data_IF_163982460607
#
_entry.id   IF_163982460607
#
_cell.length_a   1.000
_cell.length_b   1.000
_cell.length_c   1.000
_cell.angle_alpha   90.00
_cell.angle_beta   90.00
_cell.angle_gamma   90.00
#
_symmetry.space_group_name_H-M   'P 1'
#
loop_
_entity.id
_entity.type
_entity.pdbx_description
1 polymer ?
#
# COMPACT_ATOMS: atom_id res chain seq x y z
N UNK A 1 13.60 22.03 15.19
CA UNK A 1 13.42 22.02 13.51
C UNK A 1 11.73 22.02 13.45
N UNK A 2 10.91 22.17 12.26
CA UNK A 2 9.62 21.86 12.35
C UNK A 2 9.14 20.56 11.57
N UNK A 3 8.04 20.05 12.15
CA UNK A 3 8.43 18.49 11.49
C UNK A 3 6.93 17.98 10.76
N UNK A 4 6.27 18.71 10.72
CA UNK A 4 4.82 19.34 10.25
C UNK A 4 4.94 19.81 8.33
N UNK A 5 3.88 19.14 7.99
CA UNK A 5 3.36 19.72 6.73
C UNK A 5 1.92 19.54 6.22
N UNK A 6 1.49 20.53 5.98
CA UNK A 6 0.56 21.14 5.88
C UNK A 6 -0.23 21.30 4.36
N UNK A 7 -1.18 20.07 3.84
CA UNK A 7 -1.15 20.35 2.02
C UNK A 7 -2.86 20.20 1.99
N UNK A 8 -2.89 21.35 0.83
CA UNK A 8 -4.18 21.82 0.21
C UNK A 8 -5.09 20.46 0.02
N UNK A 9 -5.78 20.08 -0.22
CA UNK A 9 -6.56 19.24 -0.89
C UNK A 9 -8.20 19.37 -1.62
N UNK A 10 -8.33 19.56 -2.23
CA UNK A 10 -9.47 20.35 -3.45
C UNK A 10 -10.86 19.43 -3.20
N UNK A 11 -10.76 18.09 -2.61
CA UNK A 11 -11.85 17.41 -2.53
C UNK A 11 -11.75 16.71 -1.05
N UNK A 12 -13.17 16.25 -0.34
CA UNK A 12 -12.93 15.52 1.03
C UNK A 12 -13.33 14.26 0.28
N UNK A 13 -12.71 13.61 0.88
CA UNK A 13 -13.26 11.84 0.93
C UNK A 13 -14.14 11.32 1.34
N UNK A 14 -15.40 10.74 0.80
CA UNK A 14 -16.65 10.29 1.95
C UNK A 14 -16.22 9.42 2.29
N UNK A 15 -15.21 8.88 2.47
CA UNK A 15 -14.60 7.24 3.55
C UNK A 15 -13.07 7.84 3.55
N UNK A 16 -13.10 6.38 4.08
CA UNK A 16 -11.62 6.10 4.71
C UNK A 16 -10.94 4.52 4.16
N UNK A 17 -12.30 4.43 3.53
CA UNK A 17 -12.25 2.39 2.66
C UNK A 17 -11.56 3.00 1.68
N UNK A 18 -10.63 2.27 1.20
CA UNK A 18 -9.66 2.66 -0.50
C UNK A 18 -10.32 1.53 -1.24
N UNK A 19 -10.82 0.77 -0.47
CA UNK A 19 -11.61 -0.51 -1.89
C UNK A 19 -13.21 -0.06 -2.07
N UNK A 20 -13.74 0.28 -0.90
CA UNK A 20 -15.27 0.52 -0.93
C UNK A 20 -15.80 1.83 -2.60
N UNK A 21 -14.61 2.50 -2.74
CA UNK A 21 -15.20 3.94 -3.76
C UNK A 21 -14.25 4.30 -4.14
N UNK A 22 -14.23 4.74 -5.76
CA UNK A 22 -13.19 5.39 -6.70
C UNK A 22 -12.84 6.62 -6.49
N UNK A 23 -13.56 7.19 -5.73
CA UNK A 23 -13.16 8.31 -5.30
C UNK A 23 -11.44 8.80 -4.87
N UNK A 24 -10.89 9.53 -5.99
CA UNK A 24 -9.64 9.74 -5.77
C UNK A 24 -8.44 10.72 -4.69
N UNK A 25 -9.81 11.21 -3.72
CA UNK A 25 -9.53 11.85 -2.44
C UNK A 25 -9.10 10.76 -1.61
N UNK A 26 -9.77 9.68 -1.29
CA UNK A 26 -9.28 8.80 -0.89
C UNK A 26 -7.97 7.98 -0.50
N UNK A 27 -7.46 8.04 -2.10
CA UNK A 27 -5.83 7.82 -2.24
C UNK A 27 -5.01 8.75 -1.88
N UNK A 28 -5.32 10.31 -2.41
CA UNK A 28 -4.82 10.90 -1.89
C UNK A 28 -4.42 10.96 -0.44
N UNK A 29 -5.18 10.82 0.87
CA UNK A 29 -5.33 11.29 2.17
C UNK A 29 -4.72 9.73 2.54
N UNK A 30 -5.03 8.40 2.17
CA UNK A 30 -4.38 7.33 2.95
C UNK A 30 -3.42 6.54 2.07
N UNK A 31 -3.28 6.79 0.94
CA UNK A 31 -2.43 6.20 0.34
C UNK A 31 -0.74 6.16 0.32
N UNK A 32 0.35 5.97 0.96
CA UNK A 32 1.45 6.21 1.70
C UNK A 32 1.52 6.47 2.61
N UNK A 33 0.25 6.77 3.42
CA UNK A 33 0.18 7.83 4.86
C UNK A 33 -0.38 6.58 5.63
N UNK A 34 -1.25 5.94 5.48
CA UNK A 34 -1.54 5.01 6.26
C UNK A 34 -1.64 3.33 5.90
N UNK A 35 -2.20 3.32 5.02
CA UNK A 35 -1.85 2.15 3.87
C UNK A 35 -0.41 1.92 3.51
N UNK A 36 -0.18 0.74 3.32
CA UNK A 36 0.81 0.59 2.31
C UNK A 36 0.73 -1.27 1.45
N UNK A 37 1.24 -1.32 -0.03
CA UNK A 37 1.34 -2.24 -0.60
C UNK A 37 2.08 -3.28 -0.54
N UNK A 38 1.96 -4.54 -1.86
CA UNK A 38 3.25 -5.21 -1.28
C UNK A 38 4.24 -4.28 -2.73
N UNK A 39 3.89 -3.44 -3.27
CA UNK A 39 4.63 -2.97 -4.25
C UNK A 39 4.37 -1.35 -3.72
N UNK A 40 5.36 -0.60 -4.39
CA UNK A 40 5.14 0.72 -4.53
C UNK A 40 5.06 1.83 -5.73
N UNK A 41 5.12 2.66 -6.45
CA UNK A 41 5.56 3.47 -7.72
C UNK A 41 6.20 4.37 -7.23
N UNK A 42 7.95 4.60 -7.95
CA UNK A 42 8.46 5.12 -7.39
C UNK A 42 9.02 6.08 -8.50
N UNK A 43 9.69 6.92 -7.97
CA UNK A 43 9.41 8.47 -8.61
C UNK A 43 9.05 8.44 -10.10
N UNK A 44 10.26 7.89 -10.74
CA UNK A 44 10.39 7.59 -11.71
C UNK A 44 8.93 6.70 -12.82
N UNK A 45 8.50 6.37 -11.85
CA UNK A 45 6.92 5.04 -12.59
C UNK A 45 7.56 3.88 -12.39
N UNK A 46 8.98 3.23 -11.87
CA UNK A 46 9.48 1.92 -11.45
C UNK A 46 8.66 1.07 -10.22
N UNK A 47 8.39 0.06 -10.76
CA UNK A 47 7.78 -0.71 -9.58
C UNK A 47 8.57 -1.01 -8.44
N UNK A 48 8.53 -0.28 -7.48
CA UNK A 48 9.56 -0.84 -6.07
C UNK A 48 9.09 -1.79 -4.88
N UNK A 49 9.94 -2.40 -4.17
CA UNK A 49 9.51 -2.96 -3.14
C UNK A 49 8.80 -2.32 -1.72
N UNK A 50 8.05 -2.85 -1.57
CA UNK A 50 7.18 -2.23 -0.05
C UNK A 50 7.16 -3.27 1.28
N UNK A 51 6.06 -3.47 1.23
CA UNK A 51 5.52 -4.62 2.36
C UNK A 51 5.80 -6.14 1.57
N UNK A 52 6.38 -5.99 0.50
CA UNK A 52 6.92 -7.50 -0.18
C UNK A 52 8.32 -7.22 -0.23
N UNK A 53 9.60 -7.20 -0.10
CA UNK A 53 11.09 -7.82 -0.48
C UNK A 53 11.40 -8.22 -1.53
N UNK A 54 10.61 -8.79 -1.99
CA UNK A 54 10.47 -9.19 -3.81
C UNK A 54 9.54 -9.74 -4.12
N UNK A 55 9.96 -10.35 -5.68
CA UNK A 55 8.70 -11.06 -6.02
C UNK A 55 9.53 -11.70 -7.55
N UNK A 56 9.06 -13.13 -8.10
CA UNK A 56 9.32 -13.34 -9.01
C UNK A 56 7.97 -13.93 -10.02
N UNK A 57 7.87 -13.83 -11.34
CA UNK A 57 7.43 -14.03 -12.22
C UNK A 57 7.49 -14.91 -13.36
N UNK A 58 6.29 -16.08 -13.63
CA UNK A 58 6.13 -17.00 -13.97
C UNK A 58 6.76 -16.73 -15.73
N UNK A 59 7.42 -17.47 -16.49
CA UNK A 59 7.69 -17.47 -17.77
C UNK A 59 6.28 -17.18 -18.59
N UNK A 60 5.21 -17.80 -18.21
CA UNK A 60 4.13 -17.38 -18.36
C UNK A 60 3.50 -15.68 -18.71
N UNK A 61 3.96 -15.21 -17.49
CA UNK A 61 3.77 -14.13 -16.93
C UNK A 61 2.35 -14.14 -15.80
N UNK A 62 1.83 -15.50 -15.80
CA UNK A 62 0.09 -15.42 -15.31
C UNK A 62 0.44 -15.82 -13.54
N UNK A 63 1.77 -15.91 -13.14
CA UNK A 63 1.95 -16.16 -11.74
C UNK A 63 2.75 -15.56 -11.22
N UNK A 64 2.68 -14.69 -10.03
CA UNK A 64 3.70 -13.85 -9.20
C UNK A 64 3.85 -14.56 -7.38
N UNK A 65 5.13 -14.38 -7.59
CA UNK A 65 5.04 -15.05 -5.67
C UNK A 65 5.86 -14.29 -5.11
N UNK A 66 5.55 -13.23 -4.18
CA UNK A 66 6.26 -12.24 -3.10
C UNK A 66 6.55 -12.47 -1.74
N UNK A 67 8.23 -12.81 -1.83
CA UNK A 67 8.37 -12.87 -0.52
C UNK A 67 8.01 -11.27 0.57
N UNK A 68 7.49 -12.20 1.25
CA UNK A 68 6.91 -10.85 2.77
C UNK A 68 8.00 -10.36 3.78
N UNK A 69 8.52 -9.22 3.70
CA UNK A 69 8.63 -8.91 5.21
C UNK A 69 8.52 -9.50 6.39
N UNK A 70 9.65 -9.50 7.21
CA UNK A 70 9.17 -10.65 8.30
C UNK A 70 9.20 -9.37 9.13
N UNK A 71 8.18 -9.28 11.09
CA UNK A 71 8.15 -8.85 11.83
C UNK A 71 7.04 -7.36 11.38
N UNK A 72 6.85 -7.05 10.23
CA UNK A 72 5.59 -6.22 10.28
C UNK A 72 4.21 -6.44 11.06
N UNK A 73 4.17 -5.04 11.82
CA UNK A 73 2.87 -4.98 12.51
C UNK A 73 1.99 -3.83 11.85
N UNK A 74 0.44 -4.67 12.06
CA UNK A 74 -0.62 -3.35 11.92
C UNK A 74 -0.59 -2.67 12.88
N UNK A 75 -1.18 -1.23 12.87
CA UNK A 75 -1.33 -0.06 13.86
C UNK A 75 -1.61 -0.67 15.44
N UNK A 76 -2.53 -1.69 15.16
CA UNK A 76 -3.05 -2.28 16.67
C UNK A 76 -2.55 -3.51 16.94
N UNK A 77 -1.29 -3.78 16.32
CA UNK A 77 0.39 -4.44 17.05
C UNK A 77 -0.21 -5.93 16.20
N UNK A 78 -1.05 -6.56 15.71
CA UNK A 78 -1.48 -7.59 15.25
C UNK A 78 -0.33 -7.63 14.00
N UNK A 79 0.08 -9.16 13.85
CA UNK A 79 1.47 -9.70 12.95
C UNK A 79 0.49 -9.38 11.62
N UNK A 80 1.62 -8.60 10.43
CA UNK A 80 1.38 -8.99 8.95
C UNK A 80 1.92 -9.87 8.34
N UNK A 81 0.68 -10.83 7.50
CA UNK A 81 1.46 -11.99 6.67
C UNK A 81 0.58 -12.21 5.68
N UNK A 82 0.62 -13.29 4.95
CA UNK A 82 0.41 -13.59 3.19
C UNK A 82 -1.33 -13.88 3.43
N UNK A 83 -1.87 -13.95 4.31
CA UNK A 83 -3.33 -14.05 4.74
C UNK A 83 -3.81 -12.77 4.90
N UNK A 84 -3.06 -12.10 5.23
CA UNK A 84 -3.91 -10.63 5.32
C UNK A 84 -3.92 -10.37 3.72
N UNK A 85 -2.69 -10.52 3.26
CA UNK A 85 -2.68 -10.11 1.54
C UNK A 85 -3.96 -10.82 0.92
N UNK A 86 -4.19 -11.98 1.14
CA UNK A 86 -5.37 -12.77 0.60
C UNK A 86 -6.56 -12.23 1.00
N UNK A 87 -6.81 -11.69 2.53
CA UNK A 87 -7.98 -11.25 2.51
C UNK A 87 -8.49 -10.10 1.68
N UNK A 88 -7.22 -9.27 1.21
CA UNK A 88 -7.47 -8.09 0.73
C UNK A 88 -7.02 -8.04 -1.18
N UNK A 89 -7.50 -9.11 -1.73
CA UNK A 89 -7.05 -9.58 -3.01
C UNK A 89 -9.34 -9.65 -3.05
#
# INVERSE_FOLDING_TARGET
>A
ARTDLVIGIPLEPPHLDPTAGAAAAIDEVLYANVFEGLTRIGPNGEVLPDLAESWTISDDGKTYTFKLHTGVKFHDGSDFGADDVKFSL
#
